data_IF_024902903605
#
_entry.id   IF_024902903605
#
_cell.length_a   1.000
_cell.length_b   1.000
_cell.length_c   1.000
_cell.angle_alpha   90.00
_cell.angle_beta   90.00
_cell.angle_gamma   90.00
#
_symmetry.space_group_name_H-M   'P 1'
#
loop_
_entity.id
_entity.type
_entity.pdbx_description
1 polymer ?
#
# COMPACT_ATOMS: atom_id res chain seq x y z
N UNK A 1 -5.71 55.74 -30.96
CA UNK A 1 -6.44 54.83 -29.81
C UNK A 1 -6.03 53.93 -28.45
N UNK A 2 -5.37 54.67 -27.49
CA UNK A 2 -4.60 54.81 -26.31
C UNK A 2 -4.62 56.23 -25.64
N UNK A 3 -4.41 56.32 -24.57
CA UNK A 3 -4.33 55.71 -23.03
C UNK A 3 -4.79 55.99 -22.09
N UNK A 4 -4.47 55.11 -20.82
CA UNK A 4 -4.83 55.69 -19.59
C UNK A 4 -5.90 55.51 -18.46
N UNK A 5 -6.26 55.93 -17.04
CA UNK A 5 -5.14 55.19 -16.03
C UNK A 5 -5.88 54.29 -15.05
N UNK A 6 -5.53 54.12 -14.09
CA UNK A 6 -5.84 53.13 -12.92
C UNK A 6 -5.49 54.42 -11.83
N UNK A 7 -6.70 54.85 -10.95
CA UNK A 7 -6.26 55.94 -9.42
C UNK A 7 -5.86 54.90 -8.94
N UNK A 8 -4.12 55.10 -8.87
CA UNK A 8 -3.89 54.34 -7.14
C UNK A 8 -4.13 55.45 -6.08
N UNK A 9 -4.77 54.27 -5.37
CA UNK A 9 -5.05 55.04 -4.07
C UNK A 9 -4.21 54.73 -3.20
N UNK A 10 -3.60 55.28 -2.57
CA UNK A 10 -2.31 54.64 -1.32
C UNK A 10 -2.20 53.30 -0.83
N UNK A 11 -1.40 52.66 -0.91
CA UNK A 11 -0.60 51.74 0.24
C UNK A 11 -0.28 52.93 1.41
N UNK A 12 -1.12 51.94 2.49
CA UNK A 12 -0.49 52.63 3.40
C UNK A 12 0.30 51.59 3.97
N UNK A 13 1.50 52.77 4.46
CA UNK A 13 3.05 51.44 4.82
C UNK A 13 2.90 50.11 5.84
N UNK A 14 3.78 49.59 5.30
CA UNK A 14 4.26 48.57 6.09
C UNK A 14 4.71 49.17 7.73
N UNK A 15 4.18 48.80 8.59
CA UNK A 15 5.19 48.90 10.01
C UNK A 15 5.87 47.80 10.01
N UNK A 16 6.79 47.82 10.25
CA UNK A 16 8.10 46.72 10.79
C UNK A 16 7.97 46.31 12.42
N UNK A 17 7.59 45.35 12.86
CA UNK A 17 7.60 44.90 14.39
C UNK A 17 6.51 45.31 15.36
N UNK A 18 5.37 44.64 15.48
CA UNK A 18 4.90 44.26 16.82
C UNK A 18 3.82 43.41 16.73
N UNK A 19 3.42 42.66 17.56
CA UNK A 19 2.78 41.60 17.53
C UNK A 19 1.61 41.24 16.52
N UNK A 20 1.41 39.82 16.20
CA UNK A 20 0.95 39.59 15.20
C UNK A 20 -0.42 38.96 15.61
N UNK A 21 -1.22 39.92 15.53
CA UNK A 21 -2.75 39.53 15.66
C UNK A 21 -3.45 38.19 15.31
N UNK A 22 -4.30 37.75 16.42
CA UNK A 22 -4.48 36.53 16.75
C UNK A 22 -5.79 35.94 15.96
N UNK A 23 -6.24 36.94 15.51
CA UNK A 23 -7.78 37.11 14.94
C UNK A 23 -7.71 38.21 13.54
N UNK A 24 -8.16 37.76 12.74
CA UNK A 24 -8.32 38.79 11.00
C UNK A 24 -10.11 38.38 10.64
N UNK A 25 -10.35 40.09 10.67
CA UNK A 25 -11.97 39.62 10.01
C UNK A 25 -11.72 40.64 8.28
N UNK A 26 -12.30 39.74 7.34
CA UNK A 26 -12.11 39.79 6.23
C UNK A 26 -13.96 40.53 5.98
N UNK A 27 -13.92 41.27 4.91
CA UNK A 27 -15.91 41.70 4.93
C UNK A 27 -15.48 41.74 3.34
N UNK A 28 -16.35 41.42 2.96
CA UNK A 28 -16.38 41.70 1.41
C UNK A 28 -18.08 41.50 0.95
N UNK A 29 -18.61 41.84 -0.26
CA UNK A 29 -20.18 41.96 -0.82
C UNK A 29 -21.18 41.06 -0.53
N UNK A 30 -20.10 39.51 -0.71
CA UNK A 30 -20.68 38.41 -0.21
C UNK A 30 -20.75 37.89 1.70
N UNK A 31 -20.62 39.32 2.66
CA UNK A 31 -20.52 38.44 3.87
C UNK A 31 -19.21 38.76 4.43
N UNK A 32 -18.65 38.30 5.57
CA UNK A 32 -17.94 38.63 6.93
C UNK A 32 -17.09 36.65 7.24
N UNK A 33 -16.16 37.25 7.11
CA UNK A 33 -14.99 35.75 6.82
C UNK A 33 -14.22 36.70 8.32
N UNK A 34 -14.44 35.90 9.19
CA UNK A 34 -13.63 35.51 10.51
C UNK A 34 -12.27 34.64 10.41
N UNK A 35 -11.12 35.17 10.47
CA UNK A 35 -9.61 34.02 10.58
C UNK A 35 -8.97 33.88 12.00
N UNK A 36 -9.24 33.01 12.60
CA UNK A 36 -8.52 32.83 14.03
C UNK A 36 -7.37 32.11 13.93
N UNK A 37 -6.11 32.78 14.27
CA UNK A 37 -4.92 31.35 14.40
C UNK A 37 -5.39 30.75 15.95
N UNK A 38 -5.47 29.25 15.28
CA UNK A 38 -5.31 28.02 16.27
C UNK A 38 -4.15 27.70 16.96
N UNK A 39 -3.77 28.29 17.96
CA UNK A 39 -2.83 27.55 18.94
C UNK A 39 -2.80 26.60 19.71
N UNK A 40 -1.90 25.36 19.69
CA UNK A 40 -2.07 24.56 20.96
C UNK A 40 -0.69 24.72 21.93
N UNK A 41 0.08 24.90 22.83
CA UNK A 41 0.72 25.40 23.72
C UNK A 41 1.18 26.76 23.13
N UNK A 42 2.54 26.67 22.73
CA UNK A 42 3.51 27.81 21.77
C UNK A 42 3.26 27.58 20.57
N UNK A 43 2.90 26.89 19.62
CA UNK A 43 2.97 26.41 18.76
C UNK A 43 1.23 26.88 17.83
N UNK A 44 1.16 27.33 16.47
CA UNK A 44 0.23 27.99 15.58
C UNK A 44 0.05 26.83 14.77
N UNK A 45 -1.19 25.89 14.82
CA UNK A 45 -1.62 24.62 14.83
C UNK A 45 -2.27 24.69 13.28
N UNK A 46 -2.93 25.94 12.94
CA UNK A 46 -3.38 26.04 12.09
C UNK A 46 -4.40 27.32 11.55
N UNK A 47 -5.69 27.53 11.41
CA UNK A 47 -6.54 28.67 11.17
C UNK A 47 -7.63 27.90 11.02
N UNK A 48 -8.90 28.72 12.23
CA UNK A 48 -10.38 28.82 12.00
C UNK A 48 -10.75 29.98 11.43
N UNK A 49 -11.60 28.93 9.70
CA UNK A 49 -12.24 30.28 9.21
C UNK A 49 -13.66 29.88 9.62
N UNK A 50 -14.25 31.28 10.21
CA UNK A 50 -15.88 31.27 9.97
C UNK A 50 -16.45 32.45 8.91
N UNK A 51 -17.41 31.92 8.19
CA UNK A 51 -18.27 32.41 7.63
C UNK A 51 -19.18 32.90 8.03
N UNK A 52 -20.13 34.23 7.81
CA UNK A 52 -21.49 34.54 8.33
C UNK A 52 -22.20 35.94 7.51
N UNK A 53 -23.06 36.13 7.11
CA UNK A 53 -23.67 36.86 6.11
C UNK A 53 -23.67 38.42 7.10
N UNK A 54 -23.74 38.39 8.17
CA UNK A 54 -23.60 39.63 8.86
C UNK A 54 -22.37 39.50 9.75
N UNK A 55 -21.85 40.65 10.25
CA UNK A 55 -20.92 40.50 11.49
C UNK A 55 -21.07 39.82 12.68
N UNK A 56 -20.24 38.92 13.15
CA UNK A 56 -20.48 38.06 14.68
C UNK A 56 -21.05 39.02 15.46
N UNK A 57 -21.89 38.72 16.01
CA UNK A 57 -22.35 39.40 17.65
C UNK A 57 -21.30 38.88 19.00
N UNK A 58 -22.09 39.35 19.97
CA UNK A 58 -20.58 39.22 21.30
C UNK A 58 -20.66 37.70 21.54
N UNK A 59 -22.10 37.16 21.52
CA UNK A 59 -22.84 35.74 21.82
C UNK A 59 -22.22 34.77 20.69
N UNK A 60 -21.79 35.35 19.12
CA UNK A 60 -21.23 34.38 18.44
C UNK A 60 -19.82 34.34 18.57
N UNK A 61 -18.98 35.25 18.82
CA UNK A 61 -17.83 35.36 19.22
C UNK A 61 -17.07 34.61 20.32
N UNK A 62 -18.25 34.57 21.25
CA UNK A 62 -18.08 33.71 22.03
C UNK A 62 -18.24 31.95 22.04
N UNK A 63 -18.75 31.32 20.98
CA UNK A 63 -18.96 30.13 20.55
C UNK A 63 -18.18 29.80 19.38
N UNK A 64 -17.48 31.15 19.09
CA UNK A 64 -16.22 31.04 18.24
C UNK A 64 -14.90 30.71 19.42
N UNK A 65 -15.13 31.56 19.88
CA UNK A 65 -13.69 31.32 20.94
C UNK A 65 -13.77 30.08 22.18
N UNK A 66 -14.99 29.35 22.38
CA UNK A 66 -15.45 28.11 22.41
C UNK A 66 -14.58 26.89 22.22
N UNK A 67 -14.95 26.86 20.63
CA UNK A 67 -14.57 26.14 19.81
C UNK A 67 -13.09 26.15 19.32
N UNK A 68 -12.86 27.05 19.33
CA UNK A 68 -11.15 27.46 18.82
C UNK A 68 -10.65 26.63 20.75
N UNK A 69 -11.07 26.75 21.99
CA UNK A 69 -10.63 26.32 23.11
C UNK A 69 -10.67 24.60 23.14
N UNK A 70 -11.68 24.43 22.48
CA UNK A 70 -12.23 22.96 22.19
C UNK A 70 -10.83 22.27 21.28
N UNK A 71 -10.80 22.46 19.86
CA UNK A 71 -9.88 22.09 19.03
C UNK A 71 -8.27 22.61 19.56
N UNK A 72 -8.25 23.79 19.94
CA UNK A 72 -7.13 24.00 20.95
C UNK A 72 -6.59 22.62 22.08
N UNK A 73 -7.64 21.89 22.69
CA UNK A 73 -7.24 20.89 23.34
C UNK A 73 -7.10 19.83 22.32
N UNK A 74 -8.00 19.62 21.57
CA UNK A 74 -8.43 18.41 20.86
C UNK A 74 -6.50 18.32 20.33
N UNK A 75 -5.84 19.61 19.52
CA UNK A 75 -4.54 19.27 19.43
C UNK A 75 -3.87 19.49 20.22
N UNK A 76 -4.21 19.67 21.67
CA UNK A 76 -2.96 19.66 22.71
C UNK A 76 -2.04 18.45 23.01
N UNK A 77 -2.65 17.70 22.41
CA UNK A 77 -1.58 16.16 22.58
C UNK A 77 -0.05 16.67 21.99
N UNK A 78 0.68 17.17 23.19
CA UNK A 78 2.09 18.08 23.07
C UNK A 78 2.93 17.28 21.66
N UNK A 79 3.41 18.06 20.25
CA UNK A 79 3.09 16.91 19.48
C UNK A 79 4.78 16.46 19.91
N UNK A 80 5.76 16.78 21.13
CA UNK A 80 6.65 15.46 21.30
C UNK A 80 6.06 14.56 22.06
N UNK A 81 5.09 14.40 22.70
CA UNK A 81 4.36 13.06 23.17
C UNK A 81 3.61 12.35 21.43
N UNK A 82 3.15 12.88 20.83
CA UNK A 82 2.99 12.03 19.25
C UNK A 82 3.84 11.37 18.93
N UNK A 83 5.02 12.60 18.51
CA UNK A 83 6.40 12.20 18.29
C UNK A 83 6.78 10.89 18.86
N UNK A 84 6.76 10.90 20.11
CA UNK A 84 7.67 10.08 21.09
C UNK A 84 6.57 8.48 21.25
N UNK A 85 5.17 8.70 21.33
CA UNK A 85 4.03 7.77 20.90
C UNK A 85 4.76 7.18 19.44
N UNK A 86 5.02 7.84 18.64
CA UNK A 86 5.18 7.34 17.02
C UNK A 86 6.21 6.54 17.09
N UNK A 87 7.36 7.52 17.80
CA UNK A 87 8.85 6.28 18.09
C UNK A 87 8.58 4.83 18.35
N UNK A 88 7.94 5.02 19.75
CA UNK A 88 7.95 4.11 20.27
C UNK A 88 6.95 3.09 19.44
N UNK A 89 6.07 3.33 18.75
CA UNK A 89 5.14 2.44 17.68
C UNK A 89 5.65 1.63 17.04
N UNK A 90 6.89 2.35 15.95
CA UNK A 90 7.47 2.00 14.98
C UNK A 90 8.67 0.90 15.47
N UNK A 91 9.37 1.53 17.15
CA UNK A 91 10.38 0.50 18.06
C UNK A 91 9.56 -0.74 18.05
N UNK A 92 8.46 -0.96 18.79
CA UNK A 92 7.83 -2.32 19.12
C UNK A 92 7.35 -2.99 17.61
N UNK A 93 7.05 -2.29 16.88
CA UNK A 93 7.13 -2.82 15.55
C UNK A 93 7.95 -3.51 15.09
N UNK A 94 9.19 -3.02 15.09
CA UNK A 94 10.29 -3.40 14.46
C UNK A 94 10.71 -4.60 15.36
N UNK A 95 10.71 -4.22 16.81
CA UNK A 95 11.12 -5.60 17.56
C UNK A 95 10.32 -6.74 17.40
N UNK A 96 8.68 -6.21 16.99
CA UNK A 96 7.49 -7.40 17.02
C UNK A 96 8.16 -8.16 15.15
N UNK A 97 8.49 -7.46 14.27
CA UNK A 97 8.82 -7.97 13.15
C UNK A 97 10.01 -8.85 13.12
N UNK A 98 11.31 -8.42 13.90
CA UNK A 98 12.40 -9.24 14.28
C UNK A 98 12.21 -10.54 14.74
N UNK A 99 11.80 -9.99 16.25
CA UNK A 99 11.93 -11.63 17.64
C UNK A 99 10.47 -10.52 18.59
N UNK A 100 8.98 -11.48 17.73
CA UNK A 100 8.04 -11.76 18.58
C UNK A 100 8.15 -11.55 20.03
N UNK A 101 9.39 -12.58 20.84
CA UNK A 101 9.56 -12.60 22.14
C UNK A 101 9.95 -11.82 22.71
N UNK A 102 10.82 -10.84 22.02
CA UNK A 102 11.50 -9.88 22.44
C UNK A 102 10.38 -8.64 22.90
N UNK A 103 9.33 -8.56 22.19
CA UNK A 103 8.72 -7.33 22.20
C UNK A 103 7.75 -7.57 23.33
N UNK A 104 7.73 -6.28 24.04
CA UNK A 104 7.41 -5.64 25.38
C UNK A 104 5.54 -5.65 24.97
N UNK A 105 5.04 -6.82 25.92
CA UNK A 105 3.77 -7.12 26.05
C UNK A 105 2.76 -6.14 26.80
N UNK A 106 3.30 -5.31 27.64
CA UNK A 106 2.84 -3.69 28.35
C UNK A 106 2.59 -2.79 27.01
N UNK A 107 3.52 -2.47 26.07
CA UNK A 107 3.96 -1.71 25.13
C UNK A 107 2.65 -1.90 24.07
N UNK A 108 2.54 -3.46 23.78
CA UNK A 108 1.54 -3.65 22.63
C UNK A 108 0.24 -3.63 23.47
N UNK A 109 -0.35 -3.65 24.87
CA UNK A 109 -1.21 -3.49 25.32
C UNK A 109 -1.60 -1.82 25.23
N UNK A 110 -0.50 -1.30 25.38
CA UNK A 110 -0.81 0.51 25.64
C UNK A 110 -1.08 0.15 24.02
N UNK A 111 -0.83 -0.13 22.62
CA UNK A 111 -1.41 0.35 21.71
C UNK A 111 -2.88 -0.67 21.29
N UNK A 112 -3.47 -1.11 21.82
CA UNK A 112 -4.16 -1.60 22.28
C UNK A 112 -4.39 -3.18 21.42
N UNK A 113 -3.00 -4.13 21.67
CA UNK A 113 -3.03 -5.47 21.17
C UNK A 113 -2.80 -6.50 22.22
N UNK A 114 -4.14 -7.22 22.74
CA UNK A 114 -3.65 -8.33 23.63
C UNK A 114 -2.83 -9.56 23.02
N UNK A 115 -1.98 -10.05 24.10
CA UNK A 115 -1.71 -11.28 23.04
C UNK A 115 -2.28 -12.29 22.32
N UNK A 116 -3.31 -12.84 22.66
CA UNK A 116 -4.21 -13.52 22.03
C UNK A 116 -5.20 -12.76 20.80
N UNK A 117 -5.14 -11.32 20.42
CA UNK A 117 -5.34 -10.61 19.12
C UNK A 117 -5.05 -11.29 17.89
N UNK A 118 -5.86 -11.68 17.04
CA UNK A 118 -5.74 -11.84 15.58
C UNK A 118 -5.52 -11.04 14.91
N UNK A 119 -4.35 -10.57 14.42
CA UNK A 119 -3.69 -9.46 13.38
C UNK A 119 -3.23 -9.90 11.95
N UNK A 120 -3.69 -8.63 11.07
CA UNK A 120 -3.15 -9.12 9.77
C UNK A 120 -1.96 -7.87 9.44
N UNK A 121 -1.28 -8.42 8.56
CA UNK A 121 0.01 -7.65 8.61
C UNK A 121 -0.56 -7.08 6.74
N UNK A 122 -0.09 -5.59 6.97
CA UNK A 122 -0.07 -5.45 5.25
C UNK A 122 1.09 -4.45 5.07
N UNK A 123 1.43 -4.88 3.92
CA UNK A 123 2.48 -4.15 3.65
C UNK A 123 2.70 -2.90 2.14
N UNK A 124 3.11 -2.07 2.22
CA UNK A 124 3.27 -0.89 1.38
C UNK A 124 4.13 -0.87 0.46
N UNK A 125 4.32 -0.89 -0.67
CA UNK A 125 5.74 -0.63 -1.50
C UNK A 125 5.67 0.37 -2.29
N UNK A 126 6.21 0.71 -3.04
CA UNK A 126 6.59 1.65 -3.94
C UNK A 126 6.28 2.81 -2.92
N UNK A 127 5.95 3.41 -2.13
CA UNK A 127 5.90 4.96 -1.01
C UNK A 127 6.97 5.79 -1.55
N UNK A 128 8.38 5.60 -1.61
CA UNK A 128 9.13 6.26 -2.08
C UNK A 128 9.51 7.01 -0.50
N UNK A 129 9.77 7.96 -0.26
CA UNK A 129 10.36 8.58 0.96
C UNK A 129 8.63 8.29 2.08
N UNK A 130 9.36 7.18 2.82
CA UNK A 130 8.70 6.78 3.96
C UNK A 130 7.71 7.78 4.87
N UNK A 131 8.20 9.11 5.21
CA UNK A 131 8.21 9.90 6.54
C UNK A 131 6.62 10.24 5.69
N UNK A 132 6.61 10.76 4.65
CA UNK A 132 5.12 11.37 4.29
C UNK A 132 3.78 10.48 4.18
N UNK A 133 4.70 9.01 3.81
CA UNK A 133 3.15 7.76 3.61
C UNK A 133 3.01 7.85 5.34
N UNK A 134 3.60 7.55 5.84
CA UNK A 134 4.05 7.38 7.43
C UNK A 134 2.60 7.95 8.07
N UNK A 135 3.47 9.58 8.15
CA UNK A 135 2.77 10.53 8.43
C UNK A 135 0.87 10.37 8.17
N UNK A 136 0.95 10.09 7.15
CA UNK A 136 -0.34 9.59 6.04
C UNK A 136 -1.39 8.46 6.87
N UNK A 137 -0.93 7.73 6.92
CA UNK A 137 -1.04 6.17 7.35
C UNK A 137 -1.39 6.52 8.78
N UNK A 138 -0.82 7.66 9.71
CA UNK A 138 -0.73 7.66 10.80
C UNK A 138 -2.36 8.36 10.90
N UNK A 139 -2.49 9.82 10.59
CA UNK A 139 -3.24 10.76 10.28
C UNK A 139 -4.82 9.70 10.59
N UNK A 140 -4.73 8.55 8.79
CA UNK A 140 -5.85 7.63 8.79
C UNK A 140 -6.00 6.81 9.86
N UNK A 141 -5.34 5.85 10.54
CA UNK A 141 -5.40 4.72 10.95
C UNK A 141 -5.47 5.75 12.72
N UNK A 142 -5.45 6.57 13.35
CA UNK A 142 -5.56 7.14 14.63
C UNK A 142 -6.56 7.12 15.46
N UNK A 143 -7.70 7.14 14.50
CA UNK A 143 -9.09 7.54 14.46
C UNK A 143 -10.34 6.26 14.59
N UNK A 144 -9.35 5.20 14.25
CA UNK A 144 -10.37 3.68 14.01
C UNK A 144 -9.89 2.65 14.48
N UNK A 145 -8.57 2.76 15.63
CA UNK A 145 -8.44 1.76 16.25
C UNK A 145 -6.97 1.50 16.59
N UNK A 146 -6.68 0.11 17.08
CA UNK A 146 -5.27 -0.34 17.52
C UNK A 146 -4.51 -0.32 16.23
N UNK A 147 -3.57 0.44 15.82
CA UNK A 147 -2.83 -0.56 14.66
C UNK A 147 -1.25 -0.05 15.42
N UNK A 148 -0.20 -1.17 14.26
CA UNK A 148 0.96 -1.06 14.61
C UNK A 148 1.80 -0.62 13.43
N UNK A 149 2.56 -0.16 12.99
CA UNK A 149 3.61 0.55 12.18
C UNK A 149 4.96 0.57 12.52
N UNK A 150 6.00 0.29 11.13
CA UNK A 150 7.03 0.63 10.99
C UNK A 150 7.58 0.42 9.14
N UNK A 151 8.67 1.55 9.05
CA UNK A 151 9.57 0.94 7.43
C UNK A 151 10.21 0.15 8.05
N UNK A 152 10.50 -0.65 7.09
CA UNK A 152 11.53 -1.57 6.86
C UNK A 152 12.02 -1.21 5.19
N UNK A 153 13.00 -1.22 5.13
CA UNK A 153 13.77 -1.23 3.85
C UNK A 153 13.45 -0.70 2.71
N UNK A 154 12.07 0.73 3.30
CA UNK A 154 11.69 1.61 2.31
C UNK A 154 10.05 1.26 2.14
N UNK A 155 9.75 0.36 2.40
CA UNK A 155 8.42 -0.02 2.88
C UNK A 155 7.82 -0.01 4.23
N UNK A 156 6.34 0.48 4.07
CA UNK A 156 5.85 0.57 5.26
C UNK A 156 4.86 -0.15 5.83
N UNK A 157 5.01 -1.19 6.37
CA UNK A 157 4.77 -1.97 7.08
C UNK A 157 3.31 -1.96 8.62
N UNK A 158 2.34 -2.47 8.18
CA UNK A 158 0.83 -1.91 9.13
C UNK A 158 0.97 -3.20 9.55
N UNK A 159 0.51 -3.26 10.88
CA UNK A 159 -0.32 -4.32 11.54
C UNK A 159 -1.37 -3.67 12.14
N UNK A 160 -2.82 -4.88 11.86
CA UNK A 160 -4.22 -4.36 12.47
C UNK A 160 -4.63 -5.43 12.69
N UNK A 161 -5.41 -4.97 13.76
CA UNK A 161 -6.74 -6.34 14.54
C UNK A 161 -7.08 -6.91 13.27
N UNK A 162 -7.50 -8.08 13.18
CA UNK A 162 -7.85 -8.82 11.86
C UNK A 162 -9.60 -8.23 11.73
N UNK A 163 -10.22 -8.07 12.41
CA UNK A 163 -11.13 -7.16 12.52
C UNK A 163 -11.32 -5.52 12.18
N UNK A 164 -9.88 -5.82 11.59
CA UNK A 164 -9.98 -4.33 10.88
C UNK A 164 -9.17 -3.93 9.45
N UNK A 165 -9.32 -5.54 9.24
CA UNK A 165 -8.18 -5.84 7.65
C UNK A 165 -9.20 -4.68 6.73
N UNK A 166 -10.59 -4.76 6.53
CA UNK A 166 -11.64 -3.76 5.68
C UNK A 166 -10.73 -2.31 5.50
N UNK A 167 -10.26 -1.85 6.13
CA UNK A 167 -9.32 -0.70 6.18
C UNK A 167 -8.02 -0.84 5.29
N UNK A 168 -7.80 -1.67 5.00
CA UNK A 168 -5.96 -1.78 4.23
C UNK A 168 -6.81 -1.15 3.04
N UNK A 169 -7.73 -1.31 2.08
CA UNK A 169 -7.57 -0.90 0.78
C UNK A 169 -8.31 1.13 0.66
N UNK A 170 -8.74 1.17 1.95
CA UNK A 170 -8.89 2.29 2.20
C UNK A 170 -7.74 2.82 1.98
N UNK A 171 -6.50 2.51 3.06
CA UNK A 171 -5.30 2.92 3.06
C UNK A 171 -4.66 2.95 1.97
N UNK A 172 -4.86 1.99 1.01
CA UNK A 172 -3.98 2.00 -0.21
C UNK A 172 -4.27 2.85 -0.68
N UNK A 173 -5.45 3.13 -1.27
CA UNK A 173 -6.12 4.29 -1.84
C UNK A 173 -5.45 5.76 -1.56
N UNK A 174 -6.12 5.92 -0.68
CA UNK A 174 -5.74 7.28 0.15
C UNK A 174 -4.42 7.59 -0.11
N UNK A 175 -3.44 6.35 0.34
CA UNK A 175 -1.88 6.83 0.36
C UNK A 175 -1.40 7.05 -1.18
N UNK A 176 -2.14 6.16 -1.94
CA UNK A 176 -1.80 6.38 -3.89
C UNK A 176 -1.84 7.88 -4.20
N UNK A 177 -3.30 8.12 -3.33
CA UNK A 177 -3.66 9.57 -3.91
C UNK A 177 -2.58 10.80 -3.46
N UNK A 178 -2.65 10.54 -1.81
CA UNK A 178 -1.46 11.57 -1.01
C UNK A 178 -0.34 11.58 -1.92
N UNK A 179 0.22 10.55 -2.09
CA UNK A 179 1.87 10.51 -2.62
C UNK A 179 1.46 10.75 -4.17
N UNK A 180 0.89 11.04 -5.10
CA UNK A 180 0.58 10.94 -6.29
C UNK A 180 1.50 9.64 -6.95
N UNK A 181 1.00 8.63 -6.83
CA UNK A 181 1.94 7.42 -6.77
C UNK A 181 1.09 6.09 -6.76
N UNK A 182 1.33 5.25 -7.77
CA UNK A 182 1.18 4.03 -7.78
C UNK A 182 1.57 3.05 -6.67
N UNK A 183 0.90 2.84 -5.68
CA UNK A 183 1.58 1.90 -4.29
C UNK A 183 0.99 0.56 -4.55
N UNK A 184 2.14 -0.53 -4.41
CA UNK A 184 1.37 -1.83 -4.10
C UNK A 184 1.60 -1.99 -2.83
N UNK A 185 0.30 -3.23 -2.77
CA UNK A 185 -0.20 -3.56 -1.34
C UNK A 185 -0.29 -4.79 -1.31
N UNK A 186 0.13 -5.68 -0.02
CA UNK A 186 -0.23 -6.68 -0.04
C UNK A 186 -0.21 -7.20 1.62
N UNK A 187 -1.61 -8.17 1.84
CA UNK A 187 -2.01 -8.66 2.82
C UNK A 187 -2.09 -9.93 3.21
N UNK A 188 -1.75 -10.32 4.82
CA UNK A 188 -1.19 -11.72 5.25
C UNK A 188 -3.00 -12.07 5.38
N UNK A 189 -2.83 -13.54 5.73
CA UNK A 189 -3.80 -13.95 6.30
C UNK A 189 -3.95 -13.48 7.93
N UNK A 190 -4.81 -13.91 8.26
CA UNK A 190 -5.14 -13.66 10.28
C UNK A 190 -3.96 -14.73 10.63
N UNK A 191 -3.02 -14.08 11.59
CA UNK A 191 -1.94 -14.11 12.16
C UNK A 191 -2.24 -14.15 13.62
N UNK A 192 -1.00 -15.03 14.77
CA UNK A 192 -1.53 -14.64 15.95
C UNK A 192 0.22 -13.15 16.17
N UNK A 193 0.29 -12.50 17.34
CA UNK A 193 1.05 -11.71 17.12
C UNK A 193 2.52 -12.10 17.29
N UNK A 194 2.75 -13.70 17.62
CA UNK A 194 3.91 -14.09 17.80
C UNK A 194 4.46 -14.64 16.07
N UNK A 195 3.09 -14.65 15.47
CA UNK A 195 3.04 -14.86 14.46
C UNK A 195 3.52 -13.44 13.18
N UNK A 196 3.49 -12.30 13.45
CA UNK A 196 3.39 -11.33 13.03
C UNK A 196 4.69 -11.41 11.69
N UNK A 197 6.40 -12.32 11.93
CA UNK A 197 7.21 -12.36 11.05
C UNK A 197 6.93 -13.14 9.47
N UNK A 198 5.49 -14.12 9.77
CA UNK A 198 5.49 -14.88 8.84
C UNK A 198 4.21 -13.87 8.18
N UNK A 199 3.43 -13.03 9.00
CA UNK A 199 2.59 -12.19 8.69
C UNK A 199 2.91 -11.63 7.09
N UNK A 200 4.26 -10.59 7.91
CA UNK A 200 5.02 -10.09 7.01
C UNK A 200 5.83 -10.71 5.47
N UNK A 201 6.12 -11.73 5.56
CA UNK A 201 6.09 -12.78 4.17
C UNK A 201 5.16 -13.11 3.68
N UNK A 202 4.07 -13.16 3.88
CA UNK A 202 3.16 -13.59 3.06
C UNK A 202 2.30 -12.43 2.78
N UNK A 203 2.42 -11.40 3.37
CA UNK A 203 2.32 -9.62 2.67
C UNK A 203 3.59 -9.20 2.05
N UNK A 204 4.12 -9.52 1.99
CA UNK A 204 5.39 -9.56 0.94
C UNK A 204 5.34 -9.92 -0.18
N UNK A 205 4.60 -11.16 -0.45
CA UNK A 205 4.69 -12.25 -1.04
C UNK A 205 3.14 -12.08 -2.30
N UNK A 206 2.21 -11.59 -1.67
CA UNK A 206 0.88 -10.76 -2.11
C UNK A 206 1.08 -9.42 -3.03
N UNK A 207 1.73 -8.62 -2.42
CA UNK A 207 2.25 -7.26 -2.81
C UNK A 207 3.01 -7.83 -4.38
N UNK A 208 3.98 -8.88 -4.30
CA UNK A 208 4.69 -8.84 -5.22
C UNK A 208 4.06 -9.58 -6.34
N UNK A 209 2.77 -10.54 -6.25
CA UNK A 209 2.46 -10.83 -6.96
C UNK A 209 1.56 -10.17 -7.83
N UNK A 210 1.19 -8.88 -7.88
CA UNK A 210 0.66 -7.59 -7.89
C UNK A 210 1.80 -6.52 -8.58
N UNK A 211 2.73 -6.28 -9.18
CA UNK A 211 3.94 -5.23 -9.14
C UNK A 211 2.90 -4.13 -10.06
N UNK A 212 1.56 -4.10 -10.44
CA UNK A 212 0.90 -3.34 -11.11
C UNK A 212 0.40 -2.38 -10.30
N UNK A 213 0.47 -2.56 -8.96
CA UNK A 213 -0.31 -1.49 -7.55
C UNK A 213 -1.57 -1.68 -7.44
N UNK A 214 -1.81 -3.08 -7.29
CA UNK A 214 -3.42 -3.63 -6.52
C UNK A 214 -2.67 -4.19 -5.23
N UNK A 215 -4.00 -4.41 -4.83
CA UNK A 215 -3.83 -4.56 -3.10
C UNK A 215 -4.17 -6.13 -3.77
N UNK A 216 -3.22 -6.94 -3.10
CA UNK A 216 -3.37 -8.25 -2.86
C UNK A 216 -3.60 -9.20 -1.73
N UNK A 217 -4.30 -10.03 -1.78
CA UNK A 217 -3.96 -11.08 -0.20
C UNK A 217 -3.34 -12.01 -0.38
N UNK A 218 -3.06 -12.94 0.42
CA UNK A 218 -2.54 -13.82 0.59
C UNK A 218 -3.45 -15.14 0.21
N UNK A 219 -4.69 -14.99 0.75
CA UNK A 219 -5.61 -16.22 0.11
C UNK A 219 -5.57 -16.05 -0.71
N UNK A 220 -5.49 -15.23 -2.19
CA UNK A 220 -5.70 -15.51 -2.80
C UNK A 220 -4.88 -15.74 -3.64
N UNK A 221 -3.74 -16.09 -3.46
CA UNK A 221 -2.31 -16.30 -4.28
C UNK A 221 -2.05 -18.23 -4.63
N UNK A 222 -2.04 -18.87 -5.59
CA UNK A 222 -1.82 -20.03 -5.98
C UNK A 222 -0.13 -20.07 -5.54
N UNK A 223 0.07 -21.09 -5.25
CA UNK A 223 1.28 -21.91 -5.05
C UNK A 223 2.66 -21.15 -5.91
N UNK A 224 2.19 -20.33 -7.35
CA UNK A 224 3.06 -19.57 -8.29
C UNK A 224 2.96 -18.37 -7.92
N UNK A 225 2.18 -17.60 -7.55
CA UNK A 225 1.60 -16.27 -7.15
C UNK A 225 3.10 -16.35 -6.00
N UNK A 226 3.09 -16.95 -4.90
CA UNK A 226 4.44 -17.29 -4.09
C UNK A 226 5.58 -17.66 -4.68
N UNK A 227 5.57 -18.66 -5.26
CA UNK A 227 7.09 -18.56 -5.87
C UNK A 227 7.41 -18.26 -6.71
N UNK A 228 6.97 -17.11 -7.57
CA UNK A 228 7.25 -16.42 -8.82
C UNK A 228 7.11 -14.92 -8.85
N UNK A 229 5.59 -14.27 -7.55
CA UNK A 229 5.11 -13.27 -7.98
C UNK A 229 6.56 -12.39 -6.83
N UNK A 230 7.65 -12.86 -6.69
CA UNK A 230 8.60 -12.02 -5.66
C UNK A 230 10.26 -11.51 -6.58
N UNK A 231 9.91 -12.29 -7.89
CA UNK A 231 11.12 -12.97 -8.71
C UNK A 231 12.02 -11.41 -9.49
N UNK A 232 12.70 -10.70 -9.41
CA UNK A 232 13.08 -10.12 -10.77
C UNK A 232 12.74 -10.56 -12.33
N UNK A 233 12.96 -9.47 -12.88
CA UNK A 233 12.73 -10.05 -14.85
C UNK A 233 13.50 -10.83 -15.03
N UNK A 234 15.25 -10.91 -14.56
CA UNK A 234 16.16 -11.96 -14.71
C UNK A 234 15.98 -13.33 -14.44
N UNK A 235 15.48 -13.12 -13.37
CA UNK A 235 15.01 -14.75 -12.49
C UNK A 235 14.01 -15.28 -12.96
N UNK A 236 12.87 -14.27 -13.67
CA UNK A 236 12.29 -15.46 -14.34
C UNK A 236 12.28 -15.61 -15.43
N UNK A 237 13.67 -15.24 -16.05
CA UNK A 237 14.00 -15.43 -17.53
C UNK A 237 14.84 -16.43 -17.49
N UNK A 238 15.44 -16.52 -16.31
CA UNK A 238 16.19 -18.10 -16.26
C UNK A 238 15.43 -18.83 -16.00
N UNK A 239 14.34 -18.62 -14.71
CA UNK A 239 13.08 -20.04 -15.19
C UNK A 239 12.67 -20.27 -16.16
N UNK A 240 12.49 -19.12 -17.08
CA UNK A 240 11.81 -19.72 -18.37
C UNK A 240 12.45 -19.90 -19.22
N UNK A 241 14.02 -20.20 -19.21
CA UNK A 241 14.41 -20.30 -20.16
C UNK A 241 14.52 -21.58 -20.95
N UNK A 242 14.00 -22.53 -19.93
CA UNK A 242 14.11 -24.38 -20.60
C UNK A 242 12.92 -24.30 -21.28
N UNK A 243 11.72 -23.23 -21.76
CA UNK A 243 11.16 -23.40 -22.27
C UNK A 243 11.37 -22.69 -23.44
N UNK A 244 12.41 -21.58 -23.51
CA UNK A 244 12.42 -21.25 -24.71
C UNK A 244 12.82 -21.36 -26.45
N UNK A 245 13.25 -23.03 -26.17
CA UNK A 245 13.78 -23.42 -27.82
C UNK A 245 11.95 -23.86 -28.25
N UNK A 246 11.02 -23.63 -27.62
CA UNK A 246 9.45 -24.06 -28.02
C UNK A 246 9.40 -22.39 -28.42
N UNK A 247 9.74 -21.17 -28.99
CA UNK A 247 8.94 -19.97 -29.20
C UNK A 247 9.40 -20.18 -30.50
N UNK A 248 9.73 -20.81 -31.19
CA UNK A 248 10.03 -20.70 -32.73
C UNK A 248 10.52 -19.11 -32.83
N UNK A 249 10.94 -18.94 -34.20
CA UNK A 249 11.31 -17.42 -34.91
C UNK A 249 10.22 -17.27 -35.40
N UNK A 250 9.37 -16.24 -34.41
CA UNK A 250 8.24 -15.91 -34.96
C UNK A 250 7.42 -15.55 -33.66
N UNK A 251 5.85 -15.28 -34.03
CA UNK A 251 4.67 -15.15 -33.26
C UNK A 251 3.78 -16.68 -33.20
N UNK A 252 4.55 -18.16 -33.34
CA UNK A 252 3.99 -19.50 -33.43
C UNK A 252 4.18 -19.38 -31.94
N UNK A 253 2.83 -19.72 -30.98
CA UNK A 253 2.84 -20.63 -29.84
C UNK A 253 2.51 -21.93 -29.78
N UNK A 254 2.09 -22.61 -30.66
CA UNK A 254 1.28 -23.91 -30.91
C UNK A 254 1.93 -25.04 -30.32
N UNK A 255 3.65 -25.09 -30.07
CA UNK A 255 4.45 -26.21 -29.34
C UNK A 255 4.38 -25.55 -27.93
N UNK A 256 4.00 -24.22 -27.45
CA UNK A 256 3.86 -23.99 -26.14
C UNK A 256 2.70 -24.18 -25.31
N UNK A 257 1.75 -24.14 -26.20
CA UNK A 257 0.38 -24.22 -25.70
C UNK A 257 0.13 -25.36 -26.10
N UNK A 258 0.32 -26.49 -26.86
CA UNK A 258 0.43 -27.86 -26.69
C UNK A 258 1.10 -28.65 -25.06
N UNK A 259 2.21 -28.03 -24.90
CA UNK A 259 2.65 -28.25 -24.07
C UNK A 259 1.85 -27.88 -22.52
N UNK A 260 1.15 -26.89 -22.53
CA UNK A 260 0.75 -26.22 -21.32
C UNK A 260 -0.83 -27.39 -21.13
N UNK A 261 -1.37 -27.57 -22.55
CA UNK A 261 -2.44 -28.06 -22.35
C UNK A 261 -2.21 -29.45 -21.85
N UNK A 262 -0.91 -30.61 -22.27
CA UNK A 262 -0.28 -31.68 -21.61
C UNK A 262 -0.62 -31.74 -20.22
N UNK A 263 0.03 -30.78 -20.06
CA UNK A 263 0.98 -30.46 -18.66
C UNK A 263 -0.23 -30.10 -17.77
N UNK A 264 -1.52 -29.27 -18.18
CA UNK A 264 -3.11 -29.05 -17.42
C UNK A 264 -3.61 -30.88 -17.26
N UNK A 265 -3.57 -31.70 -17.90
CA UNK A 265 -3.67 -32.88 -18.15
C UNK A 265 -2.91 -34.34 -17.59
N UNK A 266 -2.60 -33.71 -16.86
CA UNK A 266 -0.86 -34.89 -16.07
C UNK A 266 -0.44 -35.15 -16.76
N UNK A 267 0.17 -34.80 -18.25
CA UNK A 267 0.61 -35.70 -19.06
C UNK A 267 -0.05 -36.65 -19.99
N UNK A 268 -1.90 -36.63 -20.12
CA UNK A 268 -2.45 -37.33 -20.78
C UNK A 268 -2.51 -36.78 -22.15
N UNK A 269 -1.82 -37.88 -23.36
CA UNK A 269 -2.01 -36.92 -24.23
C UNK A 269 -3.24 -37.03 -25.03
N UNK A 270 -3.98 -38.14 -24.70
CA UNK A 270 -5.54 -38.05 -25.51
C UNK A 270 -6.38 -36.80 -25.06
N UNK A 271 -6.51 -36.62 -23.85
CA UNK A 271 -7.53 -35.83 -22.76
C UNK A 271 -6.43 -34.35 -23.43
N UNK A 272 -5.51 -34.47 -23.50
CA UNK A 272 -5.30 -32.82 -24.22
C UNK A 272 -5.23 -32.58 -25.42
N UNK A 273 -5.30 -33.82 -26.42
CA UNK A 273 -5.72 -33.84 -27.95
C UNK A 273 -7.16 -32.57 -27.84
N UNK A 274 -8.15 -33.71 -27.01
CA UNK A 274 -9.40 -33.35 -27.04
C UNK A 274 -9.25 -31.74 -26.96
N UNK A 275 -9.03 -31.35 -25.59
CA UNK A 275 -9.27 -30.40 -25.15
C UNK A 275 -8.70 -28.95 -26.22
N UNK A 276 -7.56 -29.45 -26.88
CA UNK A 276 -7.08 -28.39 -28.45
C UNK A 276 -7.75 -28.98 -29.51
N UNK A 277 -8.65 -29.88 -29.51
CA UNK A 277 -9.36 -29.71 -30.92
C UNK A 277 -8.72 -30.42 -31.74
N UNK A 278 -7.28 -31.36 -31.25
CA UNK A 278 -6.44 -31.68 -32.62
C UNK A 278 -6.72 -33.34 -32.39
N UNK A 279 -5.99 -34.01 -33.39
CA UNK A 279 -6.32 -35.29 -33.51
C UNK A 279 -5.30 -36.01 -32.64
N UNK A 280 -5.30 -37.13 -32.04
CA UNK A 280 -4.48 -37.83 -31.51
C UNK A 280 -3.15 -37.76 -32.38
N UNK A 281 -3.04 -38.31 -33.20
CA UNK A 281 -1.37 -38.43 -34.34
C UNK A 281 -0.73 -37.16 -34.27
N UNK A 282 -1.59 -36.01 -34.15
CA UNK A 282 -0.73 -34.94 -34.17
C UNK A 282 -0.67 -34.29 -32.49
N UNK A 283 -1.13 -34.67 -31.56
CA UNK A 283 -0.75 -34.46 -30.60
C UNK A 283 0.58 -35.14 -29.65
N UNK A 284 0.60 -36.91 -30.55
CA UNK A 284 1.71 -37.43 -30.45
C UNK A 284 3.23 -36.66 -30.76
N UNK A 285 2.79 -36.01 -32.61
CA UNK A 285 3.69 -35.69 -33.11
C UNK A 285 4.09 -34.46 -32.44
N UNK A 286 3.29 -33.51 -31.87
CA UNK A 286 3.60 -32.28 -31.15
C UNK A 286 4.52 -32.49 -29.84
N UNK A 287 4.19 -33.50 -29.08
CA UNK A 287 4.77 -34.09 -28.01
C UNK A 287 6.07 -34.58 -27.86
N UNK A 288 6.38 -35.38 -29.13
CA UNK A 288 7.90 -35.91 -29.93
C UNK A 288 8.80 -35.07 -29.64
N UNK A 289 8.35 -34.00 -30.72
CA UNK A 289 8.90 -32.72 -31.37
C UNK A 289 9.41 -31.61 -29.74
N UNK A 290 8.12 -31.61 -29.15
CA UNK A 290 8.48 -30.59 -27.49
C UNK A 290 9.71 -31.61 -27.23
N UNK A 291 10.02 -33.24 -26.64
CA UNK A 291 10.81 -33.72 -26.36
C UNK A 291 12.30 -33.70 -26.57
N UNK A 292 11.89 -33.53 -27.95
CA UNK A 292 13.33 -33.75 -28.91
C UNK A 292 14.14 -31.94 -28.82
N UNK A 293 13.40 -30.94 -29.11
CA UNK A 293 13.57 -29.83 -28.91
C UNK A 293 13.94 -29.26 -27.45
N UNK A 294 13.64 -29.56 -26.36
CA UNK A 294 13.81 -29.52 -24.88
C UNK A 294 14.96 -30.61 -23.99
N UNK A 295 15.45 -31.78 -25.05
CA UNK A 295 16.23 -32.53 -24.70
C UNK A 295 16.16 -33.69 -23.71
N UNK A 296 14.65 -33.92 -22.81
CA UNK A 296 13.75 -34.15 -21.76
C UNK A 296 13.17 -35.21 -22.10
N UNK A 297 12.93 -35.57 -20.51
CA UNK A 297 11.70 -37.36 -20.51
C UNK A 297 10.45 -36.23 -19.69
N UNK A 298 9.04 -36.35 -21.09
CA UNK A 298 8.03 -35.74 -20.16
C UNK A 298 7.16 -36.54 -19.72
N UNK A 299 7.61 -37.94 -19.24
CA UNK A 299 7.17 -39.19 -18.66
C UNK A 299 7.47 -39.04 -17.03
N UNK A 300 8.79 -38.15 -16.94
CA UNK A 300 9.21 -37.62 -15.82
C UNK A 300 8.26 -37.08 -14.30
N UNK A 301 7.69 -37.49 -13.45
CA UNK A 301 7.08 -35.94 -12.88
C UNK A 301 7.80 -34.76 -12.29
N UNK A 302 8.75 -34.80 -12.45
CA UNK A 302 9.97 -33.75 -11.81
C UNK A 302 10.04 -32.78 -12.84
N UNK A 303 10.08 -33.24 -14.34
CA UNK A 303 10.56 -32.60 -15.43
C UNK A 303 9.18 -32.03 -15.90
N UNK A 304 8.39 -32.44 -15.49
CA UNK A 304 7.12 -32.24 -16.09
C UNK A 304 6.89 -30.99 -14.95
N UNK A 305 6.92 -30.88 -13.88
CA UNK A 305 6.51 -29.91 -12.53
C UNK A 305 7.57 -28.75 -13.01
N UNK A 306 9.26 -29.08 -13.49
CA UNK A 306 10.07 -27.83 -14.30
C UNK A 306 9.40 -27.08 -15.09
N UNK A 307 9.41 -27.94 -15.95
CA UNK A 307 8.57 -27.58 -17.16
C UNK A 307 7.35 -26.35 -16.94
N UNK A 308 6.39 -26.61 -16.12
CA UNK A 308 4.83 -25.89 -15.82
C UNK A 308 5.39 -24.37 -14.78
N UNK A 309 6.34 -25.04 -14.08
CA UNK A 309 7.00 -23.70 -13.65
C UNK A 309 7.86 -22.75 -14.11
N UNK A 310 8.37 -23.26 -15.55
CA UNK A 310 8.93 -22.74 -16.09
C UNK A 310 8.04 -21.67 -17.69
N UNK A 311 6.91 -22.58 -17.76
CA UNK A 311 6.47 -21.59 -18.05
C UNK A 311 4.82 -20.61 -17.73
N UNK A 312 4.81 -20.81 -16.19
CA UNK A 312 4.01 -19.86 -15.43
C UNK A 312 5.23 -18.86 -15.63
N UNK A 313 6.06 -19.00 -15.23
CA UNK A 313 7.76 -17.19 -14.87
C UNK A 313 7.65 -16.69 -16.37
N UNK A 314 7.36 -17.43 -17.45
CA UNK A 314 7.23 -17.19 -19.15
C UNK A 314 5.96 -15.75 -18.74
N UNK A 315 4.75 -16.62 -18.72
CA UNK A 315 3.57 -15.80 -18.63
C UNK A 315 3.86 -14.16 -17.81
N UNK A 316 4.45 -14.47 -16.91
CA UNK A 316 4.93 -13.14 -16.11
C UNK A 316 5.79 -11.77 -16.52
N UNK A 317 6.37 -12.59 -17.70
CA UNK A 317 7.48 -11.51 -18.56
C UNK A 317 6.99 -10.65 -19.61
N UNK A 318 5.74 -11.04 -19.89
CA UNK A 318 5.01 -10.69 -21.00
C UNK A 318 4.37 -9.33 -20.87
#
# INVERSE_FOLDING_TARGET
MMPSIWPRSRAGAFPNHSRKHASRVVADRDGYCTIQTVRAGKAERGYLAVRSEDALTAAQRLLVSHAMALIAIELEKPARVADAEQRLRGAVTRALLADPAAADRSVLRYFGFDPDTEVVVVLLCNVGSVLPGELHIDRQLARGGPYLMASVSGEIVVVLAAKNVGRASELHRSLGTALGRTICAGISRRVRLDEVPLGLHQARSAARAHPDGRIAEFDELDIYGVLLGGRDRGELAVLAQSVAPLLGTGADTTLLDTLESFLACNGQMETAALNLGVHRHTMRNRIARIAALLDCDLHSADTRAALWIAIRARALLR
#
